data_IF_776288532905
#
_entry.id   IF_776288532905
#
_cell.length_a   1.000
_cell.length_b   1.000
_cell.length_c   1.000
_cell.angle_alpha   90.00
_cell.angle_beta   90.00
_cell.angle_gamma   90.00
#
_symmetry.space_group_name_H-M   'P 1'
#
loop_
_entity.id
_entity.type
_entity.pdbx_description
1 polymer ?
#
# COMPACT_ATOMS: atom_id res chain seq x y z
N UNK A 1 24.04 -1.62 -34.91
CA UNK A 1 23.10 -0.72 -35.02
C UNK A 1 22.21 -0.87 -34.04
N UNK A 2 22.22 -1.32 -32.95
CA UNK A 2 21.76 -2.49 -31.66
C UNK A 2 21.40 -1.51 -30.35
N UNK A 3 20.15 -0.89 -30.49
CA UNK A 3 19.57 -0.11 -29.03
C UNK A 3 20.09 -0.61 -27.79
N UNK A 4 21.00 -0.15 -27.12
CA UNK A 4 21.46 -0.09 -25.69
C UNK A 4 20.42 0.72 -24.67
N UNK A 5 19.03 0.64 -25.01
CA UNK A 5 17.85 0.87 -23.88
C UNK A 5 18.31 0.30 -22.70
N UNK A 6 19.65 0.47 -22.10
CA UNK A 6 19.85 -0.45 -20.95
C UNK A 6 19.01 0.60 -19.80
N UNK A 7 18.04 0.44 -19.38
CA UNK A 7 17.21 0.56 -17.96
C UNK A 7 17.36 2.14 -17.48
N UNK A 8 16.60 2.78 -18.10
CA UNK A 8 15.61 4.52 -17.69
C UNK A 8 14.92 4.03 -16.41
N UNK A 9 15.25 3.01 -15.36
CA UNK A 9 14.63 2.85 -14.41
C UNK A 9 15.01 4.06 -12.78
N UNK A 10 14.57 4.96 -12.61
CA UNK A 10 14.89 5.88 -11.59
C UNK A 10 14.86 4.78 -10.13
N UNK A 11 16.34 5.19 -9.46
CA UNK A 11 16.25 4.74 -8.46
C UNK A 11 15.61 5.13 -7.20
N UNK A 12 15.58 5.34 -6.25
CA UNK A 12 15.73 6.29 -4.93
C UNK A 12 16.88 6.92 -4.51
N UNK A 13 16.60 8.44 -4.70
CA UNK A 13 17.74 9.05 -4.30
C UNK A 13 18.33 8.95 -2.69
N UNK A 14 17.37 8.32 -1.91
CA UNK A 14 18.14 7.49 -0.74
C UNK A 14 17.00 6.73 0.16
N UNK A 15 17.70 5.75 0.74
CA UNK A 15 16.40 5.05 1.83
C UNK A 15 15.94 5.27 2.38
N UNK A 16 16.10 7.27 2.74
CA UNK A 16 14.79 7.53 4.04
C UNK A 16 13.91 8.07 2.94
N UNK A 17 14.39 8.48 1.86
CA UNK A 17 12.93 9.06 0.82
C UNK A 17 12.38 7.80 0.79
N UNK A 18 12.86 6.58 0.40
CA UNK A 18 12.23 5.32 0.40
C UNK A 18 10.87 5.39 1.54
N UNK A 19 11.25 5.24 2.69
CA UNK A 19 10.70 4.78 4.00
C UNK A 19 10.03 5.88 3.94
N UNK A 20 9.86 7.04 4.12
CA UNK A 20 8.91 7.98 3.90
C UNK A 20 7.79 8.16 2.81
N UNK A 21 8.29 7.33 1.78
CA UNK A 21 6.76 7.13 0.85
C UNK A 21 6.58 6.37 0.99
N UNK A 22 7.18 5.48 1.64
CA UNK A 22 5.93 3.60 1.98
C UNK A 22 5.48 3.89 3.16
N UNK A 23 5.70 4.57 4.30
CA UNK A 23 5.07 4.91 5.36
C UNK A 23 4.15 6.00 4.92
N UNK A 24 4.20 6.93 3.96
CA UNK A 24 2.72 7.76 4.21
C UNK A 24 1.64 7.05 2.75
N UNK A 25 2.31 6.22 2.24
CA UNK A 25 1.34 5.21 1.58
C UNK A 25 0.34 4.44 2.54
N UNK A 26 1.14 4.04 3.71
CA UNK A 26 0.91 2.66 4.81
C UNK A 26 -0.28 3.44 5.66
N UNK A 27 0.00 5.05 5.61
CA UNK A 27 -0.64 5.50 7.07
C UNK A 27 -1.94 5.94 5.97
N UNK A 28 -3.21 5.80 6.54
CA UNK A 28 -4.44 6.82 5.85
C UNK A 28 -5.39 6.67 6.78
N UNK A 29 -6.39 7.58 6.45
CA UNK A 29 -7.49 7.79 7.24
C UNK A 29 -7.97 6.68 8.13
N UNK A 30 -8.43 5.26 7.85
CA UNK A 30 -8.81 4.11 7.95
C UNK A 30 -8.08 4.17 9.32
N UNK A 31 -6.71 4.48 9.63
CA UNK A 31 -5.72 4.50 10.99
C UNK A 31 -6.30 5.68 11.77
N UNK A 32 -6.50 6.38 10.97
CA UNK A 32 -6.77 7.71 12.05
C UNK A 32 -8.31 7.73 12.81
N UNK A 33 -9.48 6.97 12.30
CA UNK A 33 -10.84 7.16 12.40
C UNK A 33 -11.10 5.43 12.74
N UNK A 34 -11.28 5.15 11.92
CA UNK A 34 -11.58 3.71 11.97
C UNK A 34 -11.30 2.21 12.91
N UNK A 35 -9.94 2.50 12.92
CA UNK A 35 -8.51 1.76 14.05
C UNK A 35 -9.87 2.20 15.26
N UNK A 36 -9.60 3.28 16.12
CA UNK A 36 -10.04 3.32 17.39
C UNK A 36 -11.36 3.40 17.38
N UNK A 37 -12.50 3.48 16.62
CA UNK A 37 -13.74 2.99 16.23
C UNK A 37 -13.99 1.76 16.61
N UNK A 38 -13.33 0.57 16.13
CA UNK A 38 -13.19 -0.32 16.28
C UNK A 38 -12.36 -0.94 17.27
N UNK A 39 -11.33 -0.51 17.56
CA UNK A 39 -10.95 -0.49 19.27
C UNK A 39 -11.26 -0.85 20.22
N UNK A 40 -12.73 0.49 20.24
CA UNK A 40 -13.65 0.79 21.40
C UNK A 40 -14.49 0.05 21.69
N UNK A 41 -15.28 -0.34 20.20
CA UNK A 41 -16.56 -1.45 20.42
C UNK A 41 -15.64 -2.87 20.72
N UNK A 42 -14.27 -3.33 20.33
CA UNK A 42 -14.56 -4.75 20.13
C UNK A 42 -13.54 -5.05 21.83
N UNK A 43 -13.77 -4.76 22.72
CA UNK A 43 -12.76 -4.56 24.22
C UNK A 43 -11.73 -3.74 24.64
N UNK A 44 -11.19 -2.86 23.86
CA UNK A 44 -10.58 -1.81 23.72
C UNK A 44 -9.19 -2.60 24.01
N UNK A 45 -8.37 -2.62 25.12
CA UNK A 45 -6.92 -2.98 24.86
C UNK A 45 -6.80 -4.54 24.57
N UNK A 46 -7.88 -5.23 24.80
CA UNK A 46 -7.68 -7.00 24.40
C UNK A 46 -7.46 -7.21 23.33
N UNK A 47 -8.58 -6.19 22.22
CA UNK A 47 -8.58 -6.08 20.88
C UNK A 47 -6.97 -5.67 20.48
N UNK A 48 -6.82 -4.34 20.85
CA UNK A 48 -5.24 -3.91 20.54
C UNK A 48 -4.08 -4.57 20.80
N UNK A 49 -3.94 -5.90 21.71
CA UNK A 49 -2.73 -6.86 21.83
C UNK A 49 -2.98 -8.02 20.92
N UNK A 50 -4.12 -8.32 20.31
CA UNK A 50 -4.49 -9.39 19.56
C UNK A 50 -4.30 -8.52 18.24
N UNK A 51 -4.88 -7.55 18.02
CA UNK A 51 -4.05 -6.86 16.51
C UNK A 51 -2.51 -6.42 16.69
N UNK A 52 -1.97 -6.27 17.78
CA UNK A 52 -0.56 -5.94 17.48
C UNK A 52 0.15 -7.60 17.06
N UNK A 53 -0.32 -8.49 17.42
CA UNK A 53 0.23 -9.58 17.57
C UNK A 53 -0.21 -10.26 16.22
N UNK A 54 -1.37 -10.08 15.45
CA UNK A 54 -1.47 -9.87 14.29
C UNK A 54 -0.94 -9.34 12.80
N UNK A 55 -0.21 -7.95 13.29
CA UNK A 55 0.50 -7.29 12.32
C UNK A 55 1.87 -8.13 12.29
N UNK A 56 2.14 -8.33 13.29
CA UNK A 56 3.83 -8.66 13.44
C UNK A 56 3.86 -10.41 12.42
N UNK A 57 3.15 -10.52 12.83
CA UNK A 57 2.58 -12.23 12.47
C UNK A 57 2.45 -12.32 10.94
N UNK A 58 1.50 -11.66 10.27
CA UNK A 58 0.97 -11.58 9.27
C UNK A 58 0.94 -10.19 8.32
N UNK A 59 1.26 -9.19 9.17
CA UNK A 59 1.61 -7.88 8.53
C UNK A 59 3.35 -8.04 7.72
N UNK A 60 3.70 -8.01 8.85
CA UNK A 60 5.58 -8.23 8.51
C UNK A 60 5.87 -8.90 7.79
N UNK A 61 4.96 -10.13 7.15
CA UNK A 61 5.52 -11.42 6.74
C UNK A 61 4.92 -11.20 5.08
N UNK A 62 3.73 -10.85 5.30
CA UNK A 62 3.54 -10.62 4.02
C UNK A 62 4.16 -9.29 3.45
N UNK A 63 4.26 -8.22 3.94
CA UNK A 63 5.03 -7.47 3.75
C UNK A 63 6.43 -7.80 3.49
N UNK A 64 7.39 -8.36 3.72
CA UNK A 64 8.47 -8.69 3.18
C UNK A 64 8.57 -10.09 2.46
N UNK A 65 7.61 -10.56 2.08
CA UNK A 65 7.18 -11.26 0.75
C UNK A 65 7.18 -10.43 -0.45
N UNK A 66 6.13 -9.37 -0.30
CA UNK A 66 6.04 -8.84 -1.37
C UNK A 66 7.03 -7.70 -1.82
N UNK A 67 8.00 -7.05 -0.68
CA UNK A 67 8.87 -6.31 -0.62
C UNK A 67 10.35 -7.20 -1.61
N UNK A 68 10.43 -8.76 -1.24
CA UNK A 68 11.47 -9.29 -1.57
C UNK A 68 11.16 -9.41 -3.00
N UNK A 69 9.75 -9.85 -3.37
CA UNK A 69 9.34 -10.02 -4.53
C UNK A 69 9.21 -9.34 -5.59
N UNK A 70 9.00 -8.08 -5.48
CA UNK A 70 9.63 -6.64 -6.33
C UNK A 70 10.71 -6.23 -6.33
N UNK A 71 11.58 -6.40 -5.40
CA UNK A 71 12.92 -6.42 -5.44
C UNK A 71 13.64 -7.54 -6.64
N UNK A 72 13.56 -8.70 -6.44
CA UNK A 72 13.71 -9.62 -6.95
C UNK A 72 13.24 -9.25 -8.94
N UNK A 73 11.95 -9.29 -9.09
CA UNK A 73 11.25 -8.72 -9.80
C UNK A 73 12.02 -7.70 -11.02
N UNK A 74 11.93 -6.52 -10.11
CA UNK A 74 12.43 -5.65 -10.94
C UNK A 74 11.42 -5.15 -11.60
N UNK A 75 10.32 -5.40 -11.66
CA UNK A 75 9.20 -4.69 -13.02
C UNK A 75 7.79 -4.88 -12.17
N UNK A 76 6.97 -3.97 -12.97
CA UNK A 76 5.47 -3.84 -12.50
C UNK A 76 4.63 -4.92 -11.76
N UNK A 77 3.80 -4.81 -10.56
CA UNK A 77 3.02 -5.73 -10.14
C UNK A 77 2.42 -7.10 -10.86
N UNK A 78 2.01 -6.27 -12.15
CA UNK A 78 1.52 -7.47 -13.20
C UNK A 78 2.26 -8.05 -13.65
N UNK A 79 3.31 -7.74 -14.06
CA UNK A 79 4.78 -8.08 -14.45
C UNK A 79 5.63 -8.85 -13.93
N UNK A 80 5.66 -8.71 -12.79
CA UNK A 80 6.07 -9.27 -11.30
C UNK A 80 5.20 -10.67 -11.17
N UNK A 81 4.25 -11.03 -11.00
CA UNK A 81 2.96 -12.06 -10.83
C UNK A 81 3.22 -12.67 -12.09
N UNK A 82 3.46 -11.95 -13.28
CA UNK A 82 3.14 -12.74 -15.06
C UNK A 82 4.68 -13.76 -15.40
N UNK A 83 5.66 -12.82 -14.43
CA UNK A 83 6.91 -13.94 -14.46
C UNK A 83 7.16 -15.25 -13.22
N UNK A 84 6.48 -14.86 -12.41
CA UNK A 84 6.15 -16.32 -11.34
C UNK A 84 5.18 -17.07 -11.76
N UNK A 85 4.16 -17.14 -12.03
CA UNK A 85 3.25 -17.70 -13.29
C UNK A 85 2.24 -17.29 -13.94
N UNK A 86 2.06 -17.90 -15.24
CA UNK A 86 0.91 -17.26 -16.30
C UNK A 86 -0.47 -17.42 -15.80
N UNK A 87 -0.75 -18.14 -14.81
CA UNK A 87 -1.39 -18.49 -13.54
C UNK A 87 -1.98 -17.38 -12.69
N UNK A 88 -1.07 -17.01 -12.37
CA UNK A 88 -1.35 -15.76 -11.40
C UNK A 88 -1.26 -14.65 -11.29
N UNK A 89 -1.09 -14.28 -13.04
CA UNK A 89 -1.46 -12.84 -13.93
C UNK A 89 -2.58 -12.07 -13.12
N UNK A 90 -3.79 -12.61 -12.95
CA UNK A 90 -4.77 -12.29 -12.66
C UNK A 90 -4.93 -11.60 -11.07
N UNK A 91 -3.76 -11.91 -10.39
CA UNK A 91 -3.78 -11.20 -8.96
C UNK A 91 -3.08 -10.05 -9.22
N UNK A 92 -1.87 -9.76 -9.83
CA UNK A 92 -1.58 -8.55 -10.68
C UNK A 92 -2.76 -7.25 -10.87
N UNK A 93 -3.60 -7.90 -11.59
CA UNK A 93 -4.76 -7.13 -12.22
C UNK A 93 -5.63 -6.64 -10.96
N UNK A 94 -6.05 -7.55 -10.07
CA UNK A 94 -6.75 -7.94 -9.24
C UNK A 94 -6.39 -6.31 -7.83
N UNK A 95 -4.94 -6.34 -7.94
CA UNK A 95 -4.58 -5.12 -7.09
C UNK A 95 -4.34 -3.79 -7.76
N UNK A 96 -4.41 -3.71 -9.39
CA UNK A 96 -4.81 -2.14 -9.45
C UNK A 96 -5.95 -2.08 -9.66
N UNK A 97 -6.70 -2.88 -9.88
CA UNK A 97 -8.07 -2.73 -9.97
C UNK A 97 -8.80 -2.22 -8.43
N UNK A 98 -8.47 -3.03 -7.36
CA UNK A 98 -8.36 -2.52 -6.19
C UNK A 98 -8.00 -1.46 -5.79
N UNK A 99 -6.38 -0.99 -5.91
CA UNK A 99 -6.17 0.21 -5.43
C UNK A 99 -7.02 1.47 -6.14
N UNK A 100 -7.60 1.03 -7.73
CA UNK A 100 -8.37 1.69 -8.43
C UNK A 100 -9.48 2.53 -8.25
N UNK A 101 -10.80 1.60 -6.90
CA UNK A 101 -11.48 1.62 -6.50
C UNK A 101 -11.43 2.00 -5.05
N UNK A 102 -10.21 1.99 -4.33
CA UNK A 102 -9.94 2.52 -2.92
C UNK A 102 -9.25 4.07 -3.13
N UNK A 103 -8.96 4.31 -4.22
CA UNK A 103 -8.56 5.93 -4.70
C UNK A 103 -10.02 6.44 -5.13
N UNK A 104 -11.16 6.28 -6.19
CA UNK A 104 -12.19 6.76 -6.33
C UNK A 104 -13.12 6.85 -4.75
N UNK A 105 -13.15 5.91 -3.89
CA UNK A 105 -13.52 6.72 -2.52
C UNK A 105 -12.37 7.54 -1.85
N UNK A 106 -11.56 7.46 -1.71
CA UNK A 106 -10.43 8.71 -1.33
C UNK A 106 -10.67 9.96 -2.08
N UNK A 107 -10.93 9.77 -2.83
CA UNK A 107 -11.24 11.19 -3.96
C UNK A 107 -12.39 11.85 -3.43
N UNK A 108 -13.70 11.42 -2.63
CA UNK A 108 -14.88 11.35 -2.15
C UNK A 108 -14.44 11.95 -1.07
N UNK A 109 -13.74 11.48 -0.42
CA UNK A 109 -13.42 11.63 1.24
C UNK A 109 -12.60 13.42 1.02
N UNK A 110 -11.44 12.91 0.18
CA UNK A 110 -10.91 14.24 0.13
C UNK A 110 -11.58 15.66 -0.09
N UNK A 111 -12.61 15.28 -1.06
CA UNK A 111 -13.63 16.06 -1.54
C UNK A 111 -13.83 17.51 -0.30
N UNK A 112 -14.53 16.01 0.31
CA UNK A 112 -15.16 16.48 1.80
C UNK A 112 -14.29 17.23 2.92
N UNK A 113 -13.12 16.86 2.89
CA UNK A 113 -12.01 17.73 3.34
C UNK A 113 -11.58 18.63 3.20
N UNK A 114 -11.32 19.05 1.99
CA UNK A 114 -11.31 19.84 1.11
C UNK A 114 -12.39 21.07 0.94
N UNK A 115 -13.04 20.76 1.12
CA UNK A 115 -14.44 21.61 1.04
C UNK A 115 -14.42 21.90 3.00
N UNK A 116 -14.24 21.20 3.90
CA UNK A 116 -14.21 22.11 4.91
C UNK A 116 -12.92 23.09 5.33
N UNK A 117 -11.62 22.51 4.96
CA UNK A 117 -10.64 23.00 4.70
C UNK A 117 -10.81 24.46 4.16
N UNK A 118 -11.09 24.68 2.63
CA UNK A 118 -11.94 25.92 2.45
C UNK A 118 -12.58 26.93 2.88
N UNK A 119 -13.74 25.95 3.28
CA UNK A 119 -15.24 26.59 3.82
C UNK A 119 -14.98 27.24 5.26
N UNK A 120 -13.92 27.10 5.80
CA UNK A 120 -13.69 27.57 7.21
C UNK A 120 -12.64 28.77 7.22
N UNK A 121 -12.52 28.94 5.99
CA UNK A 121 -11.40 30.01 5.32
C UNK A 121 -12.73 31.32 5.06
#
# INVERSE_FOLDING_TARGET
MDTEIKSKRGGWGSNFGFLMASIGSAVGLGNIWGFPYKMGKSGGAVFLLLYLVLVVLVGVTVMLGELALGRRSGKSAVSTYRGLSKKYTWLGYAGIVCGFCIMCFYFVLGGIVLRYAVGYF
#
